data_IF_960169571412
#
_entry.id   IF_960169571412
#
_cell.length_a   1.000
_cell.length_b   1.000
_cell.length_c   1.000
_cell.angle_alpha   90.00
_cell.angle_beta   90.00
_cell.angle_gamma   90.00
#
_symmetry.space_group_name_H-M   'P 1'
#
loop_
_entity.id
_entity.type
_entity.pdbx_description
1 polymer ?
#
# COMPACT_ATOMS: atom_id res chain seq x y z
N UNK A 1 4.57 -2.93 -15.64
CA UNK A 1 3.73 -3.06 -14.87
C UNK A 1 4.18 -1.64 -14.81
N UNK A 2 3.24 -0.43 -14.63
CA UNK A 2 3.20 0.88 -13.80
C UNK A 2 3.58 0.68 -12.29
N UNK A 3 4.10 1.74 -11.87
CA UNK A 3 3.88 1.91 -10.50
C UNK A 3 2.23 2.01 -9.88
N UNK A 4 1.69 2.78 -10.50
CA UNK A 4 0.24 2.73 -10.52
C UNK A 4 -0.18 1.65 -9.91
N UNK A 5 -0.10 0.96 -10.72
CA UNK A 5 -0.48 -0.70 -10.56
C UNK A 5 -0.13 -1.84 -9.55
N UNK A 6 1.42 -1.51 -9.34
CA UNK A 6 1.80 -1.44 -8.56
C UNK A 6 1.38 -1.11 -7.07
N UNK A 7 0.95 -0.13 -6.82
CA UNK A 7 0.07 0.56 -5.35
C UNK A 7 -0.85 -0.30 -5.22
N UNK A 8 -1.70 -0.52 -6.29
CA UNK A 8 -3.15 -0.93 -6.18
C UNK A 8 -3.32 -2.17 -5.64
N UNK A 9 -1.94 -3.22 -6.29
CA UNK A 9 -1.80 -4.59 -6.21
C UNK A 9 -1.70 -4.86 -4.38
N UNK A 10 -0.67 -3.98 -3.49
CA UNK A 10 -0.37 -3.75 -3.15
C UNK A 10 -1.36 -3.27 -1.71
N UNK A 11 -1.84 -2.34 -2.12
CA UNK A 11 -3.06 -1.69 -1.23
C UNK A 11 -4.07 -2.66 -1.18
N UNK A 12 -4.42 -3.69 -2.24
CA UNK A 12 -5.14 -4.76 -1.71
C UNK A 12 -4.95 -5.84 -0.95
N UNK A 13 -3.57 -6.36 -1.01
CA UNK A 13 -3.19 -7.26 -0.30
C UNK A 13 -3.43 -6.63 1.20
N UNK A 14 -2.89 -5.59 1.36
CA UNK A 14 -2.87 -4.64 2.91
C UNK A 14 -4.66 -5.06 3.25
N UNK A 15 -5.52 -4.44 2.94
CA UNK A 15 -6.89 -4.75 3.17
C UNK A 15 -7.15 -5.92 3.29
N UNK A 16 -6.80 -6.85 2.50
CA UNK A 16 -6.62 -8.31 3.44
C UNK A 16 -6.55 -8.96 4.42
N UNK A 17 -5.74 -8.03 4.88
CA UNK A 17 -4.72 -8.33 6.17
C UNK A 17 -5.15 -8.02 7.22
N UNK A 18 -5.98 -7.14 7.31
CA UNK A 18 -7.52 -6.82 8.45
C UNK A 18 -6.59 -6.18 9.34
N UNK A 19 -5.51 -5.12 8.59
CA UNK A 19 -4.63 -4.27 9.44
C UNK A 19 -5.42 -3.24 10.23
N UNK A 20 -4.99 -2.69 11.50
CA UNK A 20 -5.45 -1.68 12.21
C UNK A 20 -5.30 -0.24 11.61
N UNK A 21 -6.27 0.30 11.78
CA UNK A 21 -6.10 1.67 10.61
C UNK A 21 -4.85 2.59 10.69
N UNK A 22 -4.18 2.19 11.71
CA UNK A 22 -2.88 3.04 11.84
C UNK A 22 -1.59 2.14 11.38
N UNK A 23 -1.90 1.12 11.26
CA UNK A 23 -0.74 -0.03 10.71
C UNK A 23 -0.97 0.36 9.12
N UNK A 24 -2.39 0.00 8.35
CA UNK A 24 -2.73 0.16 6.91
C UNK A 24 -1.91 1.82 6.39
N UNK A 25 -2.52 2.55 7.61
CA UNK A 25 -1.81 4.07 6.96
C UNK A 25 -0.34 3.94 6.73
N UNK A 26 0.16 3.31 7.94
CA UNK A 26 2.21 3.58 7.57
C UNK A 26 2.19 2.81 6.92
N UNK A 27 1.45 1.40 6.33
CA UNK A 27 2.37 1.00 4.91
C UNK A 27 1.92 1.68 3.82
N UNK A 28 0.73 1.87 3.74
CA UNK A 28 0.40 2.88 2.34
C UNK A 28 1.39 4.01 2.25
N UNK A 29 1.92 4.55 3.37
CA UNK A 29 2.66 5.49 3.46
C UNK A 29 4.11 5.05 2.79
N UNK A 30 4.70 4.33 3.46
CA UNK A 30 5.84 3.35 2.52
C UNK A 30 5.80 2.93 1.56
N UNK A 31 4.31 2.51 1.22
CA UNK A 31 4.83 1.76 -0.02
C UNK A 31 4.35 3.28 -1.00
N UNK A 32 3.79 4.18 -0.79
CA UNK A 32 4.09 5.60 -1.55
C UNK A 32 5.60 6.36 -1.75
N UNK A 33 6.49 6.01 -0.50
CA UNK A 33 7.57 6.35 -0.31
C UNK A 33 8.79 5.01 -1.55
N UNK A 34 8.02 4.24 -1.34
CA UNK A 34 9.12 3.53 -1.71
C UNK A 34 8.92 3.55 -3.43
N UNK A 35 7.37 3.28 -3.78
CA UNK A 35 7.18 3.60 -5.45
C UNK A 35 7.26 5.13 -6.23
N UNK A 36 7.74 6.33 -5.66
CA UNK A 36 7.83 7.16 -5.52
C UNK A 36 5.98 8.17 -6.52
N UNK A 37 5.07 7.21 -5.69
CA UNK A 37 3.81 7.91 -6.10
C UNK A 37 3.58 8.81 -5.18
#
# INVERSE_FOLDING_TARGET
MTKYEQYEQEKRRLQGQNLPPKEYERKIRELCRKLGV
#
